data_IF_704600395377
#
_entry.id   IF_704600395377
#
_cell.length_a   1.000
_cell.length_b   1.000
_cell.length_c   1.000
_cell.angle_alpha   90.00
_cell.angle_beta   90.00
_cell.angle_gamma   90.00
#
_symmetry.space_group_name_H-M   'P 1'
#
loop_
_entity.id
_entity.type
_entity.pdbx_description
1 polymer ?
#
# COMPACT_ATOMS: atom_id res chain seq x y z
N UNK A 1 16.74 3.29 -10.25
CA UNK A 1 15.18 3.85 -11.20
C UNK A 1 14.96 4.50 -12.23
N UNK A 2 14.77 4.89 -13.46
CA UNK A 2 14.12 6.17 -14.20
C UNK A 2 12.83 6.02 -13.87
N UNK A 3 12.70 7.29 -13.30
CA UNK A 3 11.04 7.39 -13.10
C UNK A 3 10.08 7.97 -14.49
N UNK A 4 10.40 8.61 -14.88
CA UNK A 4 9.87 8.96 -16.65
C UNK A 4 9.54 7.68 -17.38
N UNK A 5 10.97 6.40 -17.54
CA UNK A 5 10.47 5.33 -18.29
C UNK A 5 9.57 4.33 -17.09
N UNK A 6 9.72 4.64 -16.06
CA UNK A 6 8.93 3.59 -15.65
C UNK A 6 7.42 4.48 -15.45
N UNK A 7 7.28 5.56 -15.55
CA UNK A 7 5.52 6.37 -15.81
C UNK A 7 5.31 5.94 -16.99
N UNK A 8 6.17 5.97 -17.91
CA UNK A 8 5.66 5.94 -19.20
C UNK A 8 5.15 4.23 -19.72
N UNK A 9 6.17 3.34 -18.89
CA UNK A 9 5.66 1.71 -19.06
C UNK A 9 3.89 1.98 -18.13
N UNK A 10 4.08 2.66 -16.87
CA UNK A 10 2.75 1.99 -16.32
C UNK A 10 1.42 2.42 -17.35
N UNK A 11 2.11 3.80 -18.16
CA UNK A 11 0.81 4.44 -19.10
C UNK A 11 0.50 3.54 -19.96
N UNK A 12 1.47 2.91 -20.89
CA UNK A 12 1.12 2.45 -21.83
C UNK A 12 1.32 0.78 -21.69
N UNK A 13 1.09 0.26 -20.43
CA UNK A 13 0.84 -1.31 -20.59
C UNK A 13 -0.79 -1.80 -20.50
N UNK A 14 -0.25 -2.38 -21.75
CA UNK A 14 -1.59 -3.28 -22.25
C UNK A 14 -1.99 -4.47 -21.18
N UNK A 15 -0.92 -4.37 -20.50
CA UNK A 15 -0.61 -5.78 -19.46
C UNK A 15 -0.99 -5.56 -18.25
N UNK A 16 -1.88 -4.40 -17.91
CA UNK A 16 -2.49 -3.59 -16.72
C UNK A 16 -1.26 -3.38 -15.80
N UNK A 17 -1.54 -2.09 -15.16
CA UNK A 17 -0.74 -1.24 -14.20
C UNK A 17 -0.24 -2.02 -12.84
N UNK A 18 -1.15 -3.10 -12.37
CA UNK A 18 -0.46 -3.73 -11.01
C UNK A 18 0.43 -4.58 -11.46
N UNK A 19 0.51 -5.26 -13.01
CA UNK A 19 1.81 -6.08 -13.03
C UNK A 19 2.71 -5.41 -13.37
N UNK A 20 3.34 -4.19 -13.85
CA UNK A 20 4.32 -3.58 -13.92
C UNK A 20 4.67 -3.16 -12.71
N UNK A 21 3.63 -2.29 -11.37
CA UNK A 21 4.24 -1.97 -10.25
C UNK A 21 4.62 -3.24 -9.59
N UNK A 22 4.05 -4.53 -9.48
CA UNK A 22 4.77 -5.49 -8.67
C UNK A 22 5.91 -5.79 -9.37
N UNK A 23 6.38 -5.75 -10.80
CA UNK A 23 7.31 -6.22 -11.30
C UNK A 23 8.78 -5.18 -11.25
N UNK A 24 8.03 -3.84 -10.98
CA UNK A 24 9.35 -2.82 -10.49
C UNK A 24 9.89 -2.71 -9.39
N UNK A 25 8.24 -2.85 -8.46
CA UNK A 25 8.54 -1.75 -7.21
C UNK A 25 8.34 -3.33 -6.22
N UNK A 26 9.30 -3.71 -5.48
CA UNK A 26 9.46 -5.01 -5.04
C UNK A 26 8.48 -4.50 -3.70
N UNK A 27 8.75 -3.76 -2.86
CA UNK A 27 7.89 -3.19 -2.01
C UNK A 27 6.58 -3.81 -2.06
N UNK A 28 5.54 -3.42 -3.35
CA UNK A 28 4.45 -3.53 -3.66
C UNK A 28 4.53 -5.36 -4.10
N UNK A 29 5.34 -5.89 -4.50
CA UNK A 29 5.22 -7.52 -4.85
C UNK A 29 5.07 -8.09 -3.18
N UNK A 30 5.76 -7.20 -2.56
CA UNK A 30 6.23 -7.64 -0.88
C UNK A 30 4.65 -7.95 -0.20
N UNK A 31 4.22 -6.77 -0.61
CA UNK A 31 2.38 -6.12 0.16
C UNK A 31 1.41 -7.25 -0.61
N UNK A 32 1.27 -6.99 -2.10
CA UNK A 32 0.37 -8.29 -2.22
C UNK A 32 0.56 -9.85 -1.52
N UNK A 33 1.98 -9.96 -1.79
CA UNK A 33 2.37 -11.22 -0.94
C UNK A 33 2.14 -11.72 0.22
N UNK A 34 1.46 -10.75 1.24
CA UNK A 34 1.59 -10.59 2.69
C UNK A 34 0.25 -11.35 3.09
N UNK A 35 0.36 -12.68 3.54
CA UNK A 35 -0.51 -13.37 4.12
C UNK A 35 -1.45 -12.71 5.01
N UNK A 36 -0.88 -11.50 5.76
CA UNK A 36 -1.40 -10.96 6.95
C UNK A 36 -2.89 -10.08 6.52
N UNK A 37 -2.42 -10.17 5.28
CA UNK A 37 -3.64 -8.94 4.92
C UNK A 37 -4.98 -9.62 3.20
N UNK A 38 -5.81 -9.55 4.27
CA UNK A 38 -7.06 -10.25 3.20
C UNK A 38 -7.68 -9.06 2.65
N UNK A 39 -7.83 -9.50 1.39
CA UNK A 39 -8.76 -8.92 0.53
C UNK A 39 -8.20 -7.46 -0.04
N UNK A 40 -6.86 -7.74 -0.25
CA UNK A 40 -5.75 -6.83 -0.83
C UNK A 40 -6.34 -6.26 -1.95
N UNK A 41 -6.93 -4.94 -2.33
CA UNK A 41 -7.27 -4.21 -3.45
C UNK A 41 -6.91 -3.02 -3.84
N UNK A 42 -6.38 -2.80 -4.91
CA UNK A 42 -5.88 -1.76 -5.58
C UNK A 42 -7.42 -0.95 -6.20
N UNK A 43 -7.34 0.09 -5.20
CA UNK A 43 -8.92 0.89 -5.22
C UNK A 43 -8.77 2.54 -6.26
N UNK A 44 -7.55 2.66 -6.04
CA UNK A 44 -6.68 3.80 -7.34
C UNK A 44 -5.80 3.98 -7.87
N UNK A 45 -5.33 4.77 -8.63
CA UNK A 45 -3.86 4.95 -9.20
C UNK A 45 -4.05 6.53 -9.81
N UNK A 46 -3.47 7.14 -9.46
CA UNK A 46 -3.21 8.74 -9.70
C UNK A 46 -1.91 8.54 -10.25
N UNK A 47 -1.31 9.49 -11.52
CA UNK A 47 -0.13 9.69 -11.99
C UNK A 47 -0.31 11.66 -12.34
N UNK A 48 0.97 11.97 -11.63
CA UNK A 48 1.11 13.55 -12.18
C UNK A 48 2.35 13.66 -12.90
N UNK A 49 2.87 14.90 -13.05
CA UNK A 49 4.60 15.31 -13.91
C UNK A 49 5.65 14.44 -12.60
N UNK A 50 5.24 14.67 -11.05
CA UNK A 50 6.18 14.65 -10.38
C UNK A 50 6.11 13.14 -9.42
N UNK A 51 5.07 12.35 -9.78
CA UNK A 51 4.29 11.92 -9.02
C UNK A 51 3.51 10.76 -9.11
N UNK A 52 3.48 9.40 -8.42
CA UNK A 52 2.61 8.33 -8.51
C UNK A 52 2.10 8.02 -7.38
N UNK A 53 0.71 7.87 -7.42
CA UNK A 53 -0.27 7.53 -5.88
C UNK A 53 -1.12 6.48 -6.03
N UNK A 54 -0.46 5.29 -5.79
CA UNK A 54 -1.33 4.08 -5.45
C UNK A 54 -1.79 3.73 -4.42
N UNK A 55 -3.70 3.74 -4.31
CA UNK A 55 -4.60 3.50 -3.21
C UNK A 55 -4.62 1.60 -3.18
N UNK A 56 -4.52 1.17 -1.89
CA UNK A 56 -5.07 0.08 -1.33
C UNK A 56 -6.34 0.19 -0.13
N UNK A 57 -7.00 -0.66 -0.43
CA UNK A 57 -8.13 -1.20 0.62
C UNK A 57 -7.39 -2.63 1.12
N UNK A 58 -7.52 -2.91 2.18
CA UNK A 58 -7.18 -4.45 3.16
C UNK A 58 -8.12 -4.81 4.33
N UNK A 59 -7.81 -6.02 4.58
CA UNK A 59 -8.34 -6.70 6.11
C UNK A 59 -7.28 -6.65 6.43
N UNK A 60 -6.95 -6.50 7.81
CA UNK A 60 -5.87 -7.04 8.46
C UNK A 60 -6.31 -8.12 9.05
N UNK A 61 -5.18 -9.40 9.86
CA UNK A 61 -5.56 -10.59 9.97
C UNK A 61 -5.22 -9.85 11.69
N UNK A 62 -5.31 -10.56 12.47
CA UNK A 62 -4.78 -10.69 14.10
C UNK A 62 -3.55 -10.17 14.25
N UNK A 63 -2.76 -10.51 14.09
CA UNK A 63 -1.18 -10.75 13.75
C UNK A 63 -0.96 -9.53 13.20
N UNK A 64 -1.04 -8.76 12.33
CA UNK A 64 -1.29 -7.30 12.04
C UNK A 64 -1.87 -6.24 12.25
N UNK A 65 -3.19 -6.37 13.16
CA UNK A 65 -3.58 -5.39 14.05
C UNK A 65 -3.53 -5.95 15.61
N UNK A 66 -3.79 -4.40 16.24
CA UNK A 66 -3.32 -3.47 15.86
C UNK A 66 -2.18 -2.92 15.51
N UNK A 67 -2.00 -1.48 15.30
CA UNK A 67 -0.57 -0.79 14.71
C UNK A 67 -0.21 -1.49 12.80
N UNK A 68 -0.86 -1.45 12.07
CA UNK A 68 -0.26 -2.32 10.71
C UNK A 68 0.95 -1.61 10.45
N UNK A 69 1.49 -0.29 10.62
CA UNK A 69 1.97 0.38 9.91
C UNK A 69 3.68 -0.10 10.42
N UNK A 70 3.70 -0.18 11.50
CA UNK A 70 4.93 -0.90 12.73
C UNK A 70 5.52 -2.29 12.47
N UNK A 71 3.99 -3.05 12.00
CA UNK A 71 4.46 -4.63 12.04
C UNK A 71 4.74 -4.24 10.43
N UNK A 72 4.09 -3.91 9.61
CA UNK A 72 4.59 -3.99 7.98
C UNK A 72 6.17 -3.48 8.12
N UNK A 73 6.76 -2.53 8.74
CA UNK A 73 8.06 -2.47 8.72
C UNK A 73 9.10 -3.08 9.73
N UNK A 74 8.65 -4.15 11.03
CA UNK A 74 8.86 -5.39 11.05
C UNK A 74 9.08 -6.61 10.40
N UNK A 75 8.18 -6.54 9.67
CA UNK A 75 7.92 -7.61 8.38
C UNK A 75 9.10 -7.57 7.36
N UNK A 76 9.59 -6.10 7.31
CA UNK A 76 10.23 -6.00 5.87
C UNK A 76 10.19 -5.63 4.96
N UNK A 77 8.49 -5.27 5.09
CA UNK A 77 7.69 -4.96 3.63
C UNK A 77 8.09 -4.13 3.62
N UNK A 78 7.99 -2.69 4.53
CA UNK A 78 8.50 -1.35 4.14
C UNK A 78 9.46 -0.91 5.15
N UNK A 79 10.46 0.00 4.96
CA UNK A 79 11.29 0.56 5.96
C UNK A 79 10.63 1.50 7.20
N UNK A 80 11.44 2.19 8.45
CA UNK A 80 10.97 3.56 8.53
C UNK A 80 11.49 4.43 8.07
N UNK A 81 12.43 4.18 6.67
CA UNK A 81 12.48 5.96 6.13
C UNK A 81 11.54 5.78 4.90
N UNK A 82 10.74 5.07 4.48
CA UNK A 82 9.50 4.92 3.65
C UNK A 82 8.35 5.42 4.53
N UNK A 83 8.34 5.55 5.98
CA UNK A 83 7.00 6.19 6.18
C UNK A 83 6.81 7.80 6.35
N UNK A 84 5.52 8.06 6.23
CA UNK A 84 5.25 9.30 6.01
C UNK A 84 4.21 9.66 7.30
N UNK A 85 3.08 9.12 7.03
CA UNK A 85 1.92 9.61 7.77
C UNK A 85 1.39 8.59 8.46
N UNK A 86 0.95 8.50 9.33
CA UNK A 86 -0.54 7.25 9.98
C UNK A 86 -1.69 8.34 9.91
N UNK A 87 -2.79 7.91 10.10
CA UNK A 87 -4.39 8.01 11.03
C UNK A 87 -4.51 6.86 10.98
N UNK A 88 -4.11 6.82 13.03
CA UNK A 88 -4.67 5.52 13.71
C UNK A 88 -5.74 5.81 14.46
N UNK A 89 -7.11 4.49 14.11
CA UNK A 89 -8.00 4.66 14.63
C UNK A 89 -8.59 3.18 15.32
N UNK A 90 -7.81 2.99 16.79
CA UNK A 90 -8.19 1.77 17.12
C UNK A 90 -9.65 2.33 18.45
N UNK A 91 -10.92 2.18 17.92
CA UNK A 91 -12.04 3.02 18.78
C UNK A 91 -12.79 1.00 18.96
N UNK A 92 -12.03 0.29 18.33
CA UNK A 92 -12.63 -1.23 19.04
C UNK A 92 -14.31 -1.21 17.72
N UNK A 93 -14.38 -0.47 17.39
CA UNK A 93 -15.83 -0.56 16.37
C UNK A 93 -15.23 -1.25 14.95
N UNK A 94 -15.89 -2.44 14.36
CA UNK A 94 -15.74 -3.40 13.53
C UNK A 94 -15.78 -2.72 12.07
N UNK A 95 -15.69 -0.89 11.67
CA UNK A 95 -15.51 -0.79 10.67
C UNK A 95 -14.26 0.19 10.64
N UNK A 96 -13.30 0.34 11.95
CA UNK A 96 -12.15 1.24 11.56
C UNK A 96 -11.16 0.49 11.34
N UNK A 97 -10.16 1.69 10.61
CA UNK A 97 -9.58 1.61 9.45
C UNK A 97 -8.21 2.49 10.02
N UNK A 98 -7.03 1.62 9.85
CA UNK A 98 -6.11 2.89 9.88
C UNK A 98 -5.49 3.26 8.51
N UNK A 99 -5.42 4.25 8.44
CA UNK A 99 -4.59 4.63 6.88
C UNK A 99 -3.36 5.15 6.96
N UNK A 100 -2.68 4.54 6.10
CA UNK A 100 -0.95 4.66 6.05
C UNK A 100 -0.78 5.27 5.07
N UNK A 101 0.33 5.97 4.65
CA UNK A 101 1.14 6.82 3.91
C UNK A 101 2.40 6.11 3.78
N UNK A 102 3.27 5.66 2.70
CA UNK A 102 4.47 5.24 2.49
C UNK A 102 5.01 5.62 0.94
N UNK A 103 6.10 6.48 1.35
CA UNK A 103 6.84 7.20 0.32
C UNK A 103 8.08 6.91 -0.39
N UNK A 104 8.27 6.05 -1.89
CA UNK A 104 9.14 5.45 -2.32
C UNK A 104 9.62 6.81 -3.03
N UNK A 105 11.33 6.20 -3.41
CA UNK A 105 11.97 6.88 -4.42
C UNK A 105 11.99 8.07 -4.36
N UNK A 106 12.20 8.88 -2.92
CA UNK A 106 12.09 10.48 -2.86
C UNK A 106 10.63 10.99 -3.32
N UNK A 107 10.04 10.16 -2.38
CA UNK A 107 8.46 10.67 -2.54
C UNK A 107 7.70 10.51 -4.16
N UNK A 108 8.35 9.79 -5.22
CA UNK A 108 7.87 10.36 -6.34
C UNK A 108 6.46 9.08 -6.55
N UNK A 109 6.78 8.15 -5.81
CA UNK A 109 5.81 6.86 -5.83
C UNK A 109 5.35 6.94 -4.37
N UNK A 110 4.20 7.29 -4.26
CA UNK A 110 3.33 7.05 -2.84
C UNK A 110 2.55 5.89 -2.52
N UNK A 111 2.60 4.97 -1.43
CA UNK A 111 1.30 3.90 -1.52
C UNK A 111 0.81 4.21 -0.17
N UNK A 112 -0.38 4.18 0.26
CA UNK A 112 -1.97 4.92 0.87
C UNK A 112 -2.22 3.36 0.57
N UNK A 113 -2.66 2.86 2.33
CA UNK A 113 -3.13 1.63 2.66
C UNK A 113 -3.92 2.20 3.75
N UNK A 114 -5.18 2.15 3.19
CA UNK A 114 -6.64 1.72 4.27
C UNK A 114 -6.52 0.05 4.62
N UNK A 115 -6.53 0.09 6.01
CA UNK A 115 -6.33 -1.31 6.78
C UNK A 115 -7.24 -1.59 7.69
N UNK A 116 -8.45 -2.49 7.43
CA UNK A 116 -9.11 -2.28 8.27
C UNK A 116 -9.02 -3.61 9.33
N UNK A 117 -9.75 -3.80 10.41
CA UNK A 117 -9.45 -3.88 11.61
C UNK A 117 -9.87 -5.48 10.93
N UNK A 118 -9.03 -6.69 11.76
CA UNK A 118 -9.62 -8.21 11.46
C UNK A 118 -11.17 -8.54 11.25
N UNK A 119 -12.34 -7.90 12.35
CA UNK A 119 -13.76 -8.06 12.00
C UNK A 119 -14.39 -7.07 10.97
N UNK A 120 -13.61 -6.70 9.83
CA UNK A 120 -13.98 -5.79 9.21
C UNK A 120 -14.35 -6.81 8.10
N UNK A 121 -16.15 -6.18 6.98
CA UNK A 121 -16.02 -7.16 6.35
C UNK A 121 -16.83 -6.03 4.58
N UNK A 122 -16.02 -6.39 3.55
CA UNK A 122 -16.43 -5.44 2.70
C UNK A 122 -18.17 -6.54 2.20
N UNK A 123 -19.23 -5.95 2.38
CA UNK A 123 -20.39 -6.53 2.02
C UNK A 123 -20.72 -5.97 0.51
#
# INVERSE_FOLDING_TARGET
MDFDVFKRELLNSENGVRKILRKRVSKIDALESLLQLRDLEMIDFITSDSQIVVAYNAIATSDLYPNPGEKLIDLGVFSKDDFLSSNLRHSGLSNENDWLQFGLYQNKLQIILEIYNPDHSFD
#
